data_IF_456695683085
#
_entry.id   IF_456695683085
#
_cell.length_a   1.000
_cell.length_b   1.000
_cell.length_c   1.000
_cell.angle_alpha   90.00
_cell.angle_beta   90.00
_cell.angle_gamma   90.00
#
_symmetry.space_group_name_H-M   'P 1'
#
loop_
_entity.id
_entity.type
_entity.pdbx_description
1 polymer ?
#
# COMPACT_ATOMS: atom_id res chain seq x y z
N UNK A 1 51.57 -16.02 -34.58
CA UNK A 1 50.50 -14.55 -34.44
C UNK A 1 49.65 -14.39 -33.97
N UNK A 2 49.49 -13.31 -32.66
CA UNK A 2 48.69 -13.34 -31.93
C UNK A 2 47.29 -12.73 -32.30
N UNK A 3 45.93 -12.87 -32.28
CA UNK A 3 45.24 -11.83 -32.68
C UNK A 3 44.73 -11.14 -31.39
N UNK A 4 44.83 -10.09 -31.19
CA UNK A 4 44.46 -9.11 -30.03
C UNK A 4 42.89 -8.90 -30.07
N UNK A 5 42.48 -9.47 -29.17
CA UNK A 5 41.16 -8.82 -28.32
C UNK A 5 41.12 -7.82 -27.91
N UNK A 6 40.15 -6.49 -27.91
CA UNK A 6 40.38 -5.09 -27.31
C UNK A 6 39.78 -5.34 -25.93
N UNK A 7 40.74 -5.32 -24.99
CA UNK A 7 39.94 -5.08 -23.33
C UNK A 7 38.84 -3.70 -23.98
N UNK A 8 37.64 -3.94 -22.63
CA UNK A 8 37.35 -2.83 -22.47
C UNK A 8 37.76 -1.67 -21.66
N UNK A 9 37.32 -0.85 -21.93
CA UNK A 9 38.29 0.26 -21.45
C UNK A 9 37.30 0.67 -19.73
N UNK A 10 38.36 0.56 -18.60
CA UNK A 10 38.14 0.67 -17.72
C UNK A 10 37.21 1.95 -17.32
N UNK A 11 37.19 2.97 -17.88
CA UNK A 11 36.28 4.17 -17.63
C UNK A 11 34.77 4.28 -17.67
N UNK A 12 33.84 3.18 -17.52
CA UNK A 12 32.59 3.85 -17.28
C UNK A 12 31.83 2.76 -16.48
N UNK A 13 32.90 2.83 -14.83
CA UNK A 13 31.90 2.56 -13.74
C UNK A 13 31.54 3.89 -13.45
N UNK A 14 30.42 4.34 -13.49
CA UNK A 14 29.50 4.63 -12.98
C UNK A 14 29.33 4.40 -11.61
N UNK A 15 30.00 5.51 -10.73
CA UNK A 15 30.52 5.55 -8.98
C UNK A 15 29.19 5.47 -8.32
N UNK A 16 29.26 3.88 -8.33
CA UNK A 16 27.93 3.42 -7.70
C UNK A 16 28.16 3.55 -6.17
N UNK A 17 27.68 4.53 -5.14
CA UNK A 17 28.07 5.12 -4.08
C UNK A 17 27.56 3.54 -3.06
N UNK A 18 27.90 3.49 -2.28
CA UNK A 18 28.09 2.53 -0.81
C UNK A 18 26.76 1.87 -0.67
N UNK A 19 25.97 2.15 -1.19
CA UNK A 19 24.54 1.63 -1.38
C UNK A 19 23.55 0.98 -2.43
N UNK A 20 24.34 0.59 -3.56
CA UNK A 20 23.59 0.64 -4.67
C UNK A 20 22.61 1.38 -5.76
N UNK A 21 21.84 2.11 -4.74
CA UNK A 21 21.09 3.26 -5.42
C UNK A 21 21.27 4.58 -5.74
N UNK A 22 20.53 4.21 -7.05
CA UNK A 22 20.28 5.55 -7.49
C UNK A 22 19.51 6.64 -6.76
N UNK A 23 19.82 7.54 -5.64
CA UNK A 23 19.42 8.63 -4.50
C UNK A 23 18.46 9.59 -5.56
N UNK A 24 19.43 10.07 -6.32
CA UNK A 24 18.54 11.46 -6.97
C UNK A 24 16.85 11.04 -7.55
N UNK A 25 16.95 9.54 -8.50
CA UNK A 25 15.87 9.33 -9.23
C UNK A 25 14.89 8.49 -8.13
N UNK A 26 15.36 8.33 -6.63
CA UNK A 26 14.54 7.78 -5.67
C UNK A 26 14.03 8.88 -5.15
N UNK A 27 14.25 10.18 -5.03
CA UNK A 27 13.82 10.93 -4.55
C UNK A 27 12.49 12.07 -5.59
N UNK A 28 13.61 11.83 -6.72
CA UNK A 28 12.19 12.83 -7.92
C UNK A 28 10.76 11.78 -7.85
N UNK A 29 11.21 10.27 -7.89
CA UNK A 29 9.84 9.29 -7.71
C UNK A 29 9.15 9.92 -6.73
N UNK A 30 9.88 9.56 -5.88
CA UNK A 30 8.95 10.28 -4.32
C UNK A 30 8.04 11.37 -3.86
N UNK A 31 8.94 12.55 -4.64
CA UNK A 31 8.15 13.95 -4.80
C UNK A 31 7.27 13.76 -5.38
N UNK A 32 7.23 13.30 -6.54
CA UNK A 32 6.20 13.37 -8.47
C UNK A 32 5.29 12.45 -7.61
N UNK A 33 5.20 11.63 -6.63
CA UNK A 33 4.13 10.52 -6.46
C UNK A 33 3.53 11.23 -5.62
N UNK A 34 4.26 12.55 -4.02
CA UNK A 34 3.33 13.30 -3.46
C UNK A 34 2.91 13.83 -4.05
N UNK A 35 3.56 14.74 -5.03
CA UNK A 35 3.02 15.94 -5.79
C UNK A 35 1.40 15.60 -6.45
N UNK A 36 1.85 14.75 -7.57
CA UNK A 36 0.43 13.87 -8.25
C UNK A 36 -0.66 13.71 -7.13
N UNK A 37 -0.41 13.37 -6.29
CA UNK A 37 -1.52 12.99 -4.82
C UNK A 37 -1.92 13.82 -4.34
N UNK A 38 -1.08 15.16 -4.16
CA UNK A 38 -1.40 16.67 -3.41
C UNK A 38 -2.34 17.52 -4.64
N UNK A 39 -1.62 17.26 -6.11
CA UNK A 39 -2.33 18.19 -6.94
C UNK A 39 -3.38 17.47 -7.59
N UNK A 40 -3.56 16.39 -7.69
CA UNK A 40 -5.35 15.48 -7.88
C UNK A 40 -5.93 16.07 -6.36
N UNK A 41 -5.86 15.95 -5.27
CA UNK A 41 -6.78 16.57 -3.87
C UNK A 41 -7.05 18.02 -4.04
N UNK A 42 -6.31 18.63 -4.63
CA UNK A 42 -6.48 20.01 -4.74
C UNK A 42 -7.66 20.43 -5.51
N UNK A 43 -6.83 20.28 -6.91
CA UNK A 43 -7.88 20.27 -8.47
C UNK A 43 -8.97 19.89 -8.63
N UNK A 44 -8.85 18.14 -8.11
CA UNK A 44 -9.76 17.33 -9.23
C UNK A 44 -10.23 16.26 -7.93
N UNK A 45 -11.00 16.10 -7.32
CA UNK A 45 -11.13 14.87 -6.18
C UNK A 45 -11.05 13.88 -7.33
N UNK A 46 -12.11 13.77 -8.60
CA UNK A 46 -12.14 12.90 -9.23
C UNK A 46 -10.67 12.05 -10.33
N UNK A 47 -9.51 13.26 -10.39
CA UNK A 47 -8.53 12.52 -11.05
C UNK A 47 -7.74 11.81 -9.93
N UNK A 48 -8.16 12.14 -8.45
CA UNK A 48 -7.35 11.08 -7.23
C UNK A 48 -8.16 10.16 -7.23
N UNK A 49 -9.19 9.71 -7.47
CA UNK A 49 -9.78 8.49 -7.87
C UNK A 49 -9.17 7.43 -9.08
N UNK A 50 -8.74 8.71 -9.99
CA UNK A 50 -8.44 7.62 -11.01
C UNK A 50 -7.19 7.06 -10.76
N UNK A 51 -6.19 7.79 -10.00
CA UNK A 51 -4.68 7.57 -9.25
C UNK A 51 -4.91 6.36 -8.64
N UNK A 52 -6.19 6.49 -7.90
CA UNK A 52 -6.25 4.95 -6.89
C UNK A 52 -6.90 3.84 -7.35
N UNK A 53 -7.36 4.13 -8.64
CA UNK A 53 -7.87 3.23 -8.95
C UNK A 53 -6.52 2.29 -9.92
N UNK A 54 -5.53 3.43 -11.00
CA UNK A 54 -4.96 2.78 -11.29
C UNK A 54 -3.71 1.89 -10.52
N UNK A 55 -2.97 2.82 -9.29
CA UNK A 55 -2.54 2.33 -8.32
C UNK A 55 -2.75 0.61 -8.07
N UNK A 56 -4.22 0.68 -7.63
CA UNK A 56 -4.64 -0.74 -6.98
C UNK A 56 -4.35 -1.75 -8.56
N UNK A 57 -4.80 -1.56 -9.65
CA UNK A 57 -4.48 -2.18 -10.72
C UNK A 57 -3.49 -2.73 -10.80
N UNK A 58 -2.00 -1.80 -10.68
CA UNK A 58 -0.53 -1.94 -10.83
C UNK A 58 -0.31 -2.95 -9.87
N UNK A 59 -0.69 -2.65 -8.30
CA UNK A 59 -0.63 -3.42 -7.15
C UNK A 59 -0.69 -4.72 -7.09
N UNK A 60 -2.64 -4.74 -8.09
CA UNK A 60 -3.22 -6.14 -8.36
C UNK A 60 -2.27 -7.29 -9.60
N UNK A 61 -1.69 -6.49 -10.50
CA UNK A 61 -0.81 -7.21 -11.36
C UNK A 61 0.43 -7.61 -10.64
N UNK A 62 1.20 -6.62 -10.04
CA UNK A 62 2.33 -6.91 -8.99
C UNK A 62 2.28 -8.53 -8.36
N UNK A 63 1.15 -8.15 -7.29
CA UNK A 63 0.80 -9.47 -6.24
C UNK A 63 0.46 -10.28 -7.21
N UNK A 64 -0.63 -10.53 -8.19
CA UNK A 64 -0.54 -11.61 -9.15
C UNK A 64 0.81 -12.52 -9.64
N UNK A 65 1.63 -11.53 -9.90
CA UNK A 65 2.69 -12.07 -10.55
C UNK A 65 3.74 -12.62 -9.69
N UNK A 66 3.76 -12.25 -8.61
CA UNK A 66 4.29 -12.72 -7.33
C UNK A 66 3.70 -14.24 -6.58
N UNK A 67 2.65 -13.85 -6.74
CA UNK A 67 1.90 -15.79 -6.44
C UNK A 67 1.85 -16.39 -7.17
N UNK A 68 2.25 -16.02 -8.37
CA UNK A 68 2.29 -17.10 -9.61
C UNK A 68 3.81 -18.37 -9.67
N UNK A 69 4.49 -17.08 -8.92
CA UNK A 69 5.82 -17.78 -8.81
C UNK A 69 5.76 -18.93 -7.44
N UNK A 70 4.90 -18.79 -6.80
CA UNK A 70 4.74 -19.85 -6.02
C UNK A 70 3.23 -21.26 -6.95
N UNK A 71 3.17 -20.63 -8.16
CA UNK A 71 2.56 -21.49 -8.88
C UNK A 71 1.13 -21.65 -8.82
N UNK A 72 0.74 -19.98 -8.17
CA UNK A 72 -0.74 -19.52 -7.73
C UNK A 72 -1.09 -18.98 -8.95
N UNK A 73 -2.17 -19.18 -9.68
CA UNK A 73 -2.92 -18.73 -10.90
C UNK A 73 -4.49 -17.53 -10.85
N UNK A 74 -4.35 -16.92 -10.12
CA UNK A 74 -5.46 -15.33 -9.75
C UNK A 74 -5.79 -15.09 -11.02
N UNK A 75 -7.14 -15.83 -11.24
CA UNK A 75 -7.91 -15.74 -12.13
C UNK A 75 -8.46 -13.94 -12.30
N UNK A 76 -7.55 -13.18 -13.00
CA UNK A 76 -7.27 -11.76 -12.75
C UNK A 76 -8.29 -11.05 -13.28
N UNK A 77 -8.72 -11.25 -14.63
CA UNK A 77 -9.51 -10.47 -15.36
C UNK A 77 -11.05 -10.40 -14.23
N UNK A 78 -11.47 -11.20 -14.08
CA UNK A 78 -13.10 -10.94 -13.18
C UNK A 78 -12.90 -10.32 -12.02
N UNK A 79 -11.38 -10.33 -11.24
CA UNK A 79 -10.87 -9.75 -9.90
C UNK A 79 -11.14 -8.61 -10.21
N UNK A 80 -10.18 -7.82 -11.55
CA UNK A 80 -9.90 -6.84 -12.20
C UNK A 80 -10.84 -5.88 -12.42
N UNK A 81 -12.02 -6.25 -13.18
CA UNK A 81 -13.49 -5.77 -13.59
C UNK A 81 -14.40 -5.92 -12.77
N UNK A 82 -14.54 -6.64 -11.49
CA UNK A 82 -15.09 -6.49 -10.02
C UNK A 82 -14.57 -5.17 -9.23
N UNK A 83 -13.29 -5.52 -8.74
CA UNK A 83 -12.69 -4.73 -8.06
C UNK A 83 -12.65 -3.32 -8.31
N UNK A 84 -12.64 -2.83 -9.88
CA UNK A 84 -12.63 -1.54 -10.42
C UNK A 84 -14.29 -1.11 -10.49
N UNK A 85 -15.14 -2.13 -10.54
CA UNK A 85 -16.37 -1.62 -10.49
C UNK A 85 -16.48 -1.06 -9.05
N UNK A 86 -15.90 -2.05 -8.27
CA UNK A 86 -16.29 -1.67 -6.37
C UNK A 86 -15.36 -0.73 -6.10
N UNK A 87 -14.86 -0.19 -6.47
CA UNK A 87 -13.90 1.10 -6.49
C UNK A 87 -15.02 2.98 -6.77
N UNK A 88 -15.04 2.31 -8.09
CA UNK A 88 -16.18 3.09 -9.03
C UNK A 88 -17.46 3.30 -8.01
N UNK A 89 -17.96 2.38 -7.79
CA UNK A 89 -19.68 2.35 -6.94
C UNK A 89 -19.38 2.75 -5.48
N UNK A 90 -18.70 2.33 -4.90
CA UNK A 90 -18.10 2.73 -3.45
C UNK A 90 -17.63 4.10 -3.46
N UNK A 91 -17.13 4.73 -4.77
CA UNK A 91 -16.91 6.64 -4.67
C UNK A 91 -18.48 7.23 -5.04
N UNK A 92 -19.19 6.46 -6.50
CA UNK A 92 -20.32 7.41 -7.20
C UNK A 92 -21.16 6.60 -5.57
N UNK A 93 -21.80 6.28 -5.56
CA UNK A 93 -23.15 5.38 -4.44
C UNK A 93 -22.56 5.12 -3.03
N UNK A 94 -22.97 3.95 -2.67
CA UNK A 94 -22.34 3.77 -1.48
C UNK A 94 -21.76 2.07 -0.74
N UNK A 95 -21.25 1.89 0.06
CA UNK A 95 -20.71 0.56 0.58
C UNK A 95 -21.62 -0.57 0.76
N UNK A 96 -23.27 -0.41 0.64
CA UNK A 96 -23.73 -2.23 0.16
C UNK A 96 -23.69 -2.34 -1.04
N UNK A 97 -24.31 -1.48 -2.25
CA UNK A 97 -23.45 -1.56 -3.48
C UNK A 97 -21.78 -2.11 -3.94
N UNK A 98 -21.56 -1.48 -2.91
CA UNK A 98 -19.79 -1.97 -3.01
C UNK A 98 -19.61 -3.12 -2.51
N UNK A 99 -20.26 -3.68 -1.57
CA UNK A 99 -20.17 -4.83 -1.21
C UNK A 99 -20.79 -6.03 -1.99
N UNK A 100 -22.07 -5.77 -2.19
CA UNK A 100 -22.75 -6.30 -3.21
C UNK A 100 -21.61 -7.26 -4.52
N UNK A 101 -21.18 -5.54 -5.11
CA UNK A 101 -20.26 -5.61 -6.32
C UNK A 101 -19.02 -6.97 -6.03
N UNK A 102 -18.86 -6.97 -4.77
CA UNK A 102 -17.67 -7.74 -4.37
C UNK A 102 -18.32 -9.29 -4.13
N UNK A 103 -19.07 -9.77 -3.63
CA UNK A 103 -19.99 -10.86 -3.60
C UNK A 103 -20.42 -11.13 -5.10
N UNK A 104 -20.48 -10.22 -6.01
CA UNK A 104 -20.61 -10.91 -7.82
C UNK A 104 -19.49 -11.17 -8.29
N UNK A 105 -18.22 -10.75 -7.59
CA UNK A 105 -17.07 -10.22 -8.07
C UNK A 105 -16.87 -12.32 -7.63
N UNK A 106 -16.95 -12.35 -6.23
CA UNK A 106 -16.36 -13.73 -6.00
C UNK A 106 -17.03 -14.78 -6.61
N UNK A 107 -18.72 -14.75 -6.82
CA UNK A 107 -18.76 -15.86 -7.62
C UNK A 107 -18.46 -15.96 -8.72
N UNK A 108 -18.40 -14.70 -9.91
CA UNK A 108 -17.93 -14.61 -10.89
C UNK A 108 -16.10 -15.06 -11.11
N UNK A 109 -15.05 -14.32 -10.16
CA UNK A 109 -14.06 -15.41 -9.89
C UNK A 109 -14.68 -16.83 -9.93
N UNK A 110 -15.25 -17.49 -9.83
CA UNK A 110 -14.83 -18.83 -9.07
C UNK A 110 -15.75 -19.51 -10.67
N UNK A 111 -16.69 -18.66 -11.33
CA UNK A 111 -17.27 -19.03 -12.32
C UNK A 111 -16.26 -19.86 -13.11
N UNK A 112 -15.68 -18.58 -13.36
CA UNK A 112 -14.31 -18.01 -14.46
C UNK A 112 -12.97 -19.11 -13.95
N UNK A 113 -13.05 -19.78 -12.94
CA UNK A 113 -12.44 -20.78 -12.62
C UNK A 113 -12.75 -22.23 -13.32
N UNK A 114 -14.09 -22.40 -13.31
CA UNK A 114 -14.60 -24.02 -13.66
C UNK A 114 -14.04 -24.18 -15.07
N UNK A 115 -13.41 -22.78 -15.49
CA UNK A 115 -12.94 -23.95 -17.08
C UNK A 115 -12.13 -24.05 -17.15
N UNK A 116 -10.85 -24.28 -16.05
CA UNK A 116 -9.66 -24.71 -15.89
C UNK A 116 -9.53 -26.34 -15.30
N UNK A 117 -10.90 -26.74 -15.05
CA UNK A 117 -10.64 -28.05 -14.05
C UNK A 117 -11.00 -27.85 -12.66
N UNK A 118 -10.48 -28.95 -12.05
CA UNK A 118 -10.55 -28.81 -10.48
C UNK A 118 -8.66 -28.76 -9.85
N UNK A 119 -7.98 -29.07 -10.67
CA UNK A 119 -6.52 -28.53 -10.26
C UNK A 119 -6.51 -27.03 -9.65
N UNK A 120 -5.96 -27.09 -8.40
CA UNK A 120 -5.77 -25.61 -7.77
C UNK A 120 -6.76 -24.57 -7.72
N UNK A 121 -8.06 -25.60 -7.85
CA UNK A 121 -9.19 -24.36 -7.87
C UNK A 121 -9.75 -23.75 -6.97
N UNK A 122 -9.85 -24.44 -5.51
CA UNK A 122 -9.88 -23.38 -3.98
C UNK A 122 -8.88 -22.37 -4.11
N UNK A 123 -6.99 -23.08 -4.17
CA UNK A 123 -6.24 -22.44 -4.15
C UNK A 123 -5.87 -20.71 -5.02
N UNK A 124 -6.47 -20.95 -6.55
CA UNK A 124 -6.27 -20.13 -7.48
C UNK A 124 -7.91 -19.04 -6.96
N UNK A 125 -8.98 -19.23 -6.87
CA UNK A 125 -9.74 -18.60 -6.53
C UNK A 125 -9.86 -18.26 -4.79
N UNK A 126 -9.44 -18.90 -3.67
CA UNK A 126 -9.02 -18.01 -2.66
C UNK A 126 -7.96 -16.72 -3.05
N UNK A 127 -6.73 -16.93 -3.75
CA UNK A 127 -6.11 -15.79 -4.03
C UNK A 127 -6.46 -14.70 -4.68
N UNK A 128 -7.70 -14.50 -5.40
CA UNK A 128 -8.75 -14.02 -6.25
C UNK A 128 -9.06 -13.14 -5.15
N UNK A 129 -10.32 -13.42 -4.67
CA UNK A 129 -10.67 -13.14 -3.00
C UNK A 129 -9.98 -12.28 -2.25
N UNK A 130 -8.70 -12.57 -1.96
CA UNK A 130 -7.69 -12.15 -1.18
C UNK A 130 -7.08 -11.26 -2.20
N UNK A 131 -6.77 -10.67 -2.94
CA UNK A 131 -6.68 -9.49 -3.93
C UNK A 131 -7.86 -8.35 -4.01
N UNK A 132 -8.84 -9.12 -3.91
CA UNK A 132 -10.61 -8.25 -3.96
C UNK A 132 -10.32 -8.05 -2.73
N UNK A 133 -10.29 -8.76 -1.46
CA UNK A 133 -10.52 -7.79 -0.06
C UNK A 133 -9.08 -7.31 0.17
N UNK A 134 -8.17 -7.70 -0.29
CA UNK A 134 -7.02 -7.33 0.78
C UNK A 134 -6.62 -5.37 -0.21
N UNK A 135 -6.53 -5.45 -1.59
CA UNK A 135 -6.58 -4.41 -2.18
C UNK A 135 -7.60 -3.44 -2.44
N UNK A 136 -8.45 -3.90 -2.99
CA UNK A 136 -9.69 -3.21 -3.67
C UNK A 136 -10.75 -2.67 -2.57
N UNK A 137 -11.04 -3.85 -1.72
CA UNK A 137 -11.68 -3.19 -0.57
C UNK A 137 -11.44 -1.87 0.49
N UNK A 138 -10.01 -2.51 0.52
CA UNK A 138 -9.41 -1.47 1.52
C UNK A 138 -9.07 0.12 0.74
N UNK A 139 -9.26 0.02 -0.72
CA UNK A 139 -9.20 0.67 -1.66
C UNK A 139 -10.29 1.71 -1.58
N UNK A 140 -11.46 0.78 -1.57
CA UNK A 140 -12.92 1.43 -1.36
C UNK A 140 -12.99 2.35 0.09
N UNK A 141 -12.56 2.15 0.55
CA UNK A 141 -12.72 3.03 2.07
C UNK A 141 -11.71 4.49 1.80
N UNK A 142 -10.58 4.27 0.96
CA UNK A 142 -9.68 5.36 0.68
C UNK A 142 -10.55 6.69 -0.54
N UNK A 143 -11.08 5.93 -1.38
CA UNK A 143 -12.62 6.47 -1.68
C UNK A 143 -13.38 7.30 -1.49
N UNK A 144 -14.17 6.23 -0.40
CA UNK A 144 -15.05 6.49 0.52
C UNK A 144 -14.93 8.34 1.26
N UNK A 145 -13.29 7.89 1.88
CA UNK A 145 -12.56 9.11 2.89
C UNK A 145 -13.13 10.22 1.76
N UNK A 146 -12.72 10.16 0.18
CA UNK A 146 -12.64 11.46 -0.42
C UNK A 146 -14.14 12.06 -0.80
N UNK A 147 -15.35 11.44 -0.28
CA UNK A 147 -16.53 11.88 -0.77
C UNK A 147 -17.44 12.67 0.28
N UNK A 148 -16.10 12.79 1.63
CA UNK A 148 -16.61 13.76 2.82
C UNK A 148 -16.72 15.27 2.17
N UNK A 149 -17.22 16.26 2.53
CA UNK A 149 -17.19 17.34 2.26
C UNK A 149 -15.69 17.75 2.53
N UNK A 150 -15.12 17.52 3.87
CA UNK A 150 -13.73 17.68 3.97
C UNK A 150 -12.84 16.36 3.67
N UNK A 151 -13.63 15.91 2.50
CA UNK A 151 -12.93 14.56 2.22
C UNK A 151 -11.42 14.69 1.72
N UNK A 152 -10.45 15.84 0.82
CA UNK A 152 -9.54 15.79 0.78
C UNK A 152 -8.81 15.88 1.64
N UNK A 153 -8.65 16.64 3.04
CA UNK A 153 -8.61 16.78 4.49
C UNK A 153 -8.21 15.09 5.30
N UNK A 154 -9.80 14.13 4.82
CA UNK A 154 -9.61 13.36 5.72
C UNK A 154 -8.13 12.32 4.54
N UNK A 155 -8.56 12.23 3.38
CA UNK A 155 -7.03 11.60 2.86
C UNK A 155 -5.79 12.38 2.96
N UNK A 156 -5.67 13.59 3.32
CA UNK A 156 -4.85 13.85 3.45
C UNK A 156 -4.05 13.65 5.23
N UNK A 157 -4.98 13.35 5.93
CA UNK A 157 -5.20 12.70 7.35
C UNK A 157 -4.22 11.36 7.65
N UNK A 158 -5.18 10.78 6.64
CA UNK A 158 -4.93 9.01 6.38
C UNK A 158 -2.85 8.60 5.51
N UNK A 159 -2.66 9.61 4.87
CA UNK A 159 -1.38 9.65 4.42
C UNK A 159 -0.44 10.34 5.43
N UNK A 160 -0.59 11.36 5.83
CA UNK A 160 -0.06 12.06 7.07
C UNK A 160 0.60 11.29 8.33
N UNK A 161 -0.75 10.25 8.67
CA UNK A 161 -0.38 9.66 9.86
C UNK A 161 0.36 7.92 9.42
N UNK A 162 0.04 7.47 8.15
CA UNK A 162 1.09 6.68 7.99
C UNK A 162 2.77 7.01 7.61
N UNK A 163 2.84 7.84 6.74
CA UNK A 163 4.29 8.60 6.73
C UNK A 163 4.83 9.13 7.82
N UNK A 164 4.26 9.71 8.88
CA UNK A 164 4.32 10.19 10.39
C UNK A 164 4.77 8.95 10.85
N UNK A 165 4.22 7.73 11.09
CA UNK A 165 4.37 6.96 11.31
C UNK A 165 5.81 5.66 11.11
N UNK A 166 6.11 5.61 9.85
CA UNK A 166 7.09 5.21 8.96
C UNK A 166 8.75 6.03 9.12
N UNK A 167 8.18 7.60 9.67
CA UNK A 167 9.09 8.06 9.68
C UNK A 167 9.72 8.53 11.12
N UNK A 168 9.03 8.25 11.74
CA UNK A 168 9.10 8.22 13.35
C UNK A 168 9.77 6.76 13.98
N UNK A 169 9.15 5.61 13.11
CA UNK A 169 9.39 4.33 12.91
C UNK A 169 11.44 3.56 12.69
N UNK A 170 11.36 4.75 11.75
CA UNK A 170 12.67 4.31 10.85
C UNK A 170 13.45 5.96 12.31
N UNK A 171 13.23 6.63 12.46
CA UNK A 171 13.92 7.44 13.04
C UNK A 171 14.43 6.98 14.58
N UNK A 172 13.67 6.50 15.39
CA UNK A 172 13.92 5.79 16.78
C UNK A 172 14.66 4.53 16.41
N UNK A 173 14.13 4.10 15.61
CA UNK A 173 14.84 2.48 15.23
C UNK A 173 16.44 2.48 14.78
N UNK A 174 16.90 3.37 13.93
CA UNK A 174 18.09 3.95 13.91
C UNK A 174 18.73 4.28 14.99
N UNK A 175 18.64 5.45 15.65
CA UNK A 175 18.68 5.69 17.15
C UNK A 175 19.13 5.16 18.28
N UNK A 176 18.16 4.40 18.53
CA UNK A 176 17.41 3.45 20.05
C UNK A 176 17.13 1.99 19.82
N UNK A 177 16.93 1.61 18.40
CA UNK A 177 16.65 0.15 18.02
C UNK A 177 17.83 -0.66 18.76
N UNK A 178 16.95 -1.23 19.59
CA UNK A 178 17.69 -2.22 20.53
C UNK A 178 17.07 -3.46 20.66
N UNK A 179 15.70 -3.73 20.59
CA UNK A 179 15.20 -5.21 21.06
C UNK A 179 14.21 -5.06 19.55
N UNK A 180 14.35 -6.44 18.72
CA UNK A 180 13.48 -6.58 18.09
C UNK A 180 12.79 -6.86 18.13
N UNK A 181 11.51 -6.21 17.63
CA UNK A 181 9.41 -6.68 17.54
C UNK A 181 9.35 -8.02 16.86
N UNK A 182 10.20 -8.10 15.65
CA UNK A 182 9.19 -9.84 15.06
C UNK A 182 11.04 -10.61 14.64
N UNK A 183 11.83 -10.73 15.28
CA UNK A 183 13.06 -11.55 14.82
C UNK A 183 13.01 -12.50 13.62
N UNK A 184 11.61 -13.50 13.38
CA UNK A 184 11.30 -14.37 12.55
C UNK A 184 10.36 -13.68 11.11
N UNK A 185 10.12 -12.46 11.28
CA UNK A 185 9.65 -12.19 10.19
C UNK A 185 10.40 -10.83 9.41
N UNK A 186 10.64 -9.74 10.48
CA UNK A 186 11.19 -8.15 9.93
C UNK A 186 12.29 -8.37 11.41
N UNK A 187 13.15 -7.94 10.80
CA UNK A 187 14.30 -8.48 11.59
C UNK A 187 14.96 -6.85 12.09
N UNK A 188 14.27 -5.95 11.04
CA UNK A 188 14.80 -4.57 11.10
C UNK A 188 14.08 -3.90 12.01
N UNK A 189 12.28 -4.50 11.89
CA UNK A 189 11.58 -3.93 12.79
C UNK A 189 11.76 -3.99 14.83
N UNK A 190 11.94 -2.99 15.36
CA UNK A 190 12.19 -2.82 16.74
C UNK A 190 10.87 -1.88 17.37
N UNK A 191 11.52 -2.93 18.63
CA UNK A 191 9.73 -2.06 20.15
C UNK A 191 10.73 -0.61 20.15
N UNK A 192 11.57 -0.16 19.99
CA UNK A 192 11.69 1.44 20.07
C UNK A 192 11.55 1.79 18.50
N UNK A 193 11.44 1.43 17.69
CA UNK A 193 10.86 1.82 16.54
C UNK A 193 9.77 1.89 16.21
N UNK A 194 8.80 1.00 17.07
CA UNK A 194 7.42 1.27 17.05
C UNK A 194 7.05 2.58 17.90
N UNK A 195 7.58 2.61 19.54
CA UNK A 195 7.32 3.67 19.91
C UNK A 195 7.48 4.93 19.40
N UNK A 196 8.43 5.33 18.78
CA UNK A 196 8.94 6.42 17.49
C UNK A 196 7.32 6.31 16.66
N UNK A 197 7.79 5.86 16.20
CA UNK A 197 5.71 5.62 15.25
C UNK A 197 4.63 6.19 15.87
N UNK A 198 4.87 5.79 17.09
CA UNK A 198 3.73 6.09 18.04
C UNK A 198 3.68 7.34 18.43
N UNK A 199 4.59 8.07 18.44
CA UNK A 199 4.63 9.47 19.15
C UNK A 199 4.53 10.30 17.85
N UNK A 200 5.64 9.91 16.86
CA UNK A 200 5.09 10.45 15.60
C UNK A 200 3.73 10.55 14.39
N UNK A 201 3.47 9.97 14.73
CA UNK A 201 1.50 9.46 14.44
C UNK A 201 0.52 9.93 15.42
N UNK A 202 0.69 10.11 16.09
CA UNK A 202 -0.26 10.18 17.12
C UNK A 202 -0.26 12.16 17.29
N UNK A 203 1.17 12.28 17.06
CA UNK A 203 1.31 14.14 17.47
C UNK A 203 0.96 14.54 15.97
N UNK A 204 1.10 13.97 14.90
CA UNK A 204 0.70 14.00 13.74
C UNK A 204 -1.21 14.11 13.22
N UNK A 205 -1.84 12.74 13.51
CA UNK A 205 -2.95 12.56 13.95
C UNK A 205 -3.81 13.69 15.23
N UNK A 206 -3.14 14.53 15.86
CA UNK A 206 -3.68 15.27 17.19
C UNK A 206 -3.93 16.76 16.15
N UNK A 207 -2.63 16.69 15.52
CA UNK A 207 -2.28 18.05 14.87
C UNK A 207 -3.54 18.14 13.52
N UNK A 208 -3.75 17.39 12.47
CA UNK A 208 -4.56 17.74 11.80
C UNK A 208 -6.20 17.30 12.02
N UNK A 209 -6.30 16.77 12.99
CA UNK A 209 -7.83 15.99 13.45
C UNK A 209 -8.14 18.11 13.82
N UNK A 210 -7.29 18.34 14.70
CA UNK A 210 -7.18 20.02 15.46
C UNK A 210 -7.59 20.41 14.57
N UNK A 211 -6.70 21.11 13.93
CA UNK A 211 -6.40 22.15 12.39
C UNK A 211 -6.99 21.99 11.10
N UNK A 212 -7.23 21.28 11.01
CA UNK A 212 -7.53 20.54 9.04
C UNK A 212 -9.00 19.88 9.17
N UNK A 213 -9.20 18.89 10.07
CA UNK A 213 -11.04 18.56 9.79
C UNK A 213 -11.42 19.28 11.49
N UNK A 214 -11.12 20.24 12.25
CA UNK A 214 -11.98 20.79 13.48
C UNK A 214 -12.74 20.08 13.96
N UNK A 215 -11.89 18.92 13.91
CA UNK A 215 -12.16 17.73 15.18
C UNK A 215 -11.82 17.68 16.77
N UNK A 216 -11.92 16.73 17.31
CA UNK A 216 -11.63 16.87 18.81
C UNK A 216 -10.64 16.46 18.63
N UNK A 217 -9.58 17.10 19.34
CA UNK A 217 -8.03 16.32 19.83
C UNK A 217 -7.94 15.21 19.80
N UNK A 218 -8.83 13.97 20.92
CA UNK A 218 -8.98 12.89 20.69
C UNK A 218 -8.91 11.71 20.19
N UNK A 219 -10.27 12.10 19.13
CA UNK A 219 -10.18 11.47 17.51
C UNK A 219 -8.58 11.49 16.95
N UNK A 220 -8.10 12.67 16.96
CA UNK A 220 -6.81 12.60 16.43
C UNK A 220 -5.68 11.83 17.12
N UNK A 221 -5.74 11.32 18.61
CA UNK A 221 -4.81 10.21 19.41
C UNK A 221 -5.98 8.97 19.09
N UNK A 222 -6.58 8.60 18.57
CA UNK A 222 -7.29 7.63 18.27
C UNK A 222 -6.92 6.83 16.78
N UNK A 223 -6.75 8.14 15.93
CA UNK A 223 -6.24 7.61 14.64
C UNK A 223 -4.53 7.73 14.74
N UNK A 224 -3.83 8.36 15.19
CA UNK A 224 -2.40 7.83 15.59
C UNK A 224 -1.96 6.65 15.76
N UNK A 225 -2.75 6.25 17.01
CA UNK A 225 -2.61 5.27 17.57
C UNK A 225 -2.84 3.80 17.16
N UNK A 226 -4.33 3.60 16.02
CA UNK A 226 -4.66 2.40 15.46
C UNK A 226 -4.08 2.85 14.00
N UNK A 227 -3.24 3.78 13.45
CA UNK A 227 -2.63 3.74 12.29
C UNK A 227 -1.31 3.30 12.28
N UNK A 228 -0.70 3.25 13.66
CA UNK A 228 0.74 2.59 13.94
C UNK A 228 0.65 0.95 13.76
N UNK A 229 -0.63 1.13 14.70
CA UNK A 229 -0.30 -0.36 14.76
C UNK A 229 -1.04 -1.17 13.87
N UNK A 230 -2.05 -0.65 12.36
CA UNK A 230 -2.04 -1.35 11.39
C UNK A 230 -1.26 -0.60 10.07
N UNK A 231 -0.64 0.09 10.44
CA UNK A 231 0.43 -0.05 9.20
C UNK A 231 1.61 -1.17 9.75
N UNK A 232 1.71 -1.07 10.91
CA UNK A 232 2.83 -2.24 11.18
C UNK A 232 2.57 -3.57 11.24
N UNK A 233 0.83 -3.73 11.10
CA UNK A 233 0.65 -4.91 10.72
C UNK A 233 0.85 -5.41 9.32
N UNK A 234 0.07 -4.14 8.51
CA UNK A 234 0.24 -4.06 7.03
C UNK A 234 1.43 -4.84 6.50
N UNK A 235 2.56 -3.97 7.20
CA UNK A 235 3.94 -4.46 6.48
C UNK A 235 4.42 -5.80 6.97
N UNK A 236 4.25 -6.69 8.25
CA UNK A 236 4.70 -7.51 8.75
C UNK A 236 3.40 -8.57 8.12
N UNK A 237 2.60 -8.43 7.94
CA UNK A 237 1.50 -9.50 6.63
C UNK A 237 2.50 -8.96 5.18
N UNK A 238 2.87 -8.03 4.23
CA UNK A 238 3.26 -8.43 3.73
C UNK A 238 4.48 -8.70 3.70
N UNK A 239 5.43 -8.74 4.73
CA UNK A 239 6.27 -9.62 4.75
C UNK A 239 6.69 -10.69 4.65
N UNK A 240 5.28 -11.18 5.46
CA UNK A 240 5.04 -13.17 5.15
C UNK A 240 5.11 -13.16 4.30
N UNK A 241 4.27 -12.50 3.34
CA UNK A 241 3.76 -12.96 1.89
C UNK A 241 4.60 -12.97 1.18
N UNK A 242 5.58 -12.11 1.15
CA UNK A 242 6.75 -12.31 0.68
C UNK A 242 7.53 -13.50 0.36
N UNK A 243 7.79 -13.75 1.94
CA UNK A 243 8.75 -14.82 2.49
C UNK A 243 8.07 -16.55 1.98
N UNK A 244 6.69 -16.30 2.13
CA UNK A 244 5.71 -17.33 1.82
C UNK A 244 6.02 -17.80 0.32
N UNK A 245 5.85 -16.66 -0.71
CA UNK A 245 6.15 -16.87 -2.07
C UNK A 245 7.41 -17.31 -2.44
N UNK A 246 8.69 -16.98 -1.53
CA UNK A 246 10.06 -16.88 -1.95
C UNK A 246 10.42 -15.95 -2.51
N UNK A 247 9.52 -14.79 -2.82
CA UNK A 247 10.47 -13.52 -3.45
C UNK A 247 11.00 -12.34 -2.24
N UNK A 248 11.64 -11.36 -2.86
CA UNK A 248 12.09 -10.28 -2.14
C UNK A 248 11.31 -9.01 -1.73
N UNK A 249 11.00 -8.59 -2.88
CA UNK A 249 10.18 -7.65 -3.56
C UNK A 249 9.26 -7.87 -4.80
N UNK A 250 7.90 -7.33 -4.66
CA UNK A 250 6.98 -7.43 -5.24
C UNK A 250 6.71 -7.21 -7.04
N UNK A 251 7.71 -6.51 -7.20
CA UNK A 251 8.05 -6.10 -8.64
C UNK A 251 9.39 -5.13 -8.88
N UNK A 252 9.30 -5.17 -9.84
CA UNK A 252 10.47 -4.19 -10.25
C UNK A 252 10.25 -2.57 -11.08
N UNK A 253 8.59 -2.02 -11.07
CA UNK A 253 8.30 -1.24 -11.45
C UNK A 253 8.98 -0.15 -11.47
N UNK A 254 8.99 0.44 -9.98
CA UNK A 254 9.43 1.72 -9.82
C UNK A 254 11.32 1.76 -9.70
N UNK A 255 11.95 2.60 -10.58
CA UNK A 255 13.61 2.68 -10.69
C UNK A 255 14.21 2.97 -9.44
N UNK A 256 14.64 1.82 -8.68
CA UNK A 256 14.73 2.23 -7.04
C UNK A 256 14.07 2.14 -6.32
N UNK A 257 13.20 2.04 -6.30
CA UNK A 257 11.63 1.65 -5.05
C UNK A 257 11.09 0.47 -4.76
N UNK A 258 11.55 -0.47 -5.82
CA UNK A 258 10.61 -1.84 -5.92
C UNK A 258 9.32 -1.46 -6.79
N UNK A 259 8.53 -2.51 -5.75
CA UNK A 259 7.19 -2.58 -6.64
C UNK A 259 6.19 -1.32 -6.08
N UNK A 260 4.84 -1.24 -6.95
CA UNK A 260 3.70 0.20 -6.00
C UNK A 260 3.42 -0.49 -5.04
N UNK A 261 3.06 -2.45 -5.06
CA UNK A 261 2.65 -2.68 -3.94
C UNK A 261 3.48 -2.73 -2.57
N UNK A 262 4.92 -2.80 -2.81
CA UNK A 262 6.08 -2.67 -1.26
C UNK A 262 5.66 -1.00 -1.21
N UNK A 263 4.89 -0.33 -1.62
CA UNK A 263 4.36 0.96 -1.15
C UNK A 263 3.44 1.11 -0.79
N UNK A 264 2.46 0.31 -1.19
CA UNK A 264 0.88 0.50 -0.39
C UNK A 264 0.57 -0.12 0.64
N UNK A 265 2.00 -1.32 1.54
CA UNK A 265 1.42 -2.00 2.01
C UNK A 265 1.42 -1.20 3.48
N UNK A 266 1.53 -0.97 4.22
CA UNK A 266 1.50 -0.21 5.22
C UNK A 266 -0.59 0.89 5.03
N UNK A 267 -0.60 1.63 4.02
CA UNK A 267 -1.66 2.37 4.01
C UNK A 267 -2.77 1.61 3.15
N UNK A 268 -2.58 0.31 3.01
CA UNK A 268 -3.83 -0.32 2.80
C UNK A 268 -4.56 -0.63 3.93
N UNK A 269 -3.62 -1.00 4.96
CA UNK A 269 -3.72 -2.00 5.68
C UNK A 269 -4.40 -0.78 7.07
N UNK A 270 -3.80 0.70 6.73
CA UNK A 270 -4.69 1.82 7.45
C UNK A 270 -5.85 2.44 6.84
N UNK A 271 -6.03 2.21 5.40
CA UNK A 271 -7.43 2.88 4.98
C UNK A 271 -8.38 2.16 5.60
N UNK A 272 -8.72 1.33 6.18
CA UNK A 272 -10.26 0.97 7.07
C UNK A 272 -10.38 1.44 8.12
N UNK A 273 -9.37 1.26 8.59
CA UNK A 273 -9.28 2.28 10.51
C UNK A 273 -8.99 3.95 10.77
N UNK A 274 -8.43 4.38 9.32
CA UNK A 274 -8.57 5.99 9.14
C UNK A 274 -9.78 6.01 8.64
N UNK A 275 -10.67 5.02 7.80
CA UNK A 275 -11.97 5.61 7.15
C UNK A 275 -12.79 5.72 8.64
N UNK A 276 -12.75 4.14 9.81
CA UNK A 276 -13.67 4.35 10.80
C UNK A 276 -13.45 5.53 11.76
N UNK A 277 -12.41 5.80 12.17
CA UNK A 277 -12.55 6.30 13.06
C UNK A 277 -12.32 8.12 12.96
N UNK A 278 -12.17 8.17 11.66
CA UNK A 278 -12.72 9.61 10.99
C UNK A 278 -13.73 9.68 10.96
N UNK A 279 -14.91 8.48 10.29
CA UNK A 279 -16.33 8.68 10.00
C UNK A 279 -17.48 8.88 10.97
N UNK A 280 -16.86 8.13 12.15
CA UNK A 280 -17.12 8.01 13.66
C UNK A 280 -16.76 9.03 14.44
N UNK A 281 -15.79 9.97 14.80
CA UNK A 281 -15.18 10.74 15.38
C UNK A 281 -15.22 11.71 15.29
N UNK A 282 -15.05 12.31 14.13
CA UNK A 282 -14.58 13.59 12.70
C UNK A 282 -15.87 14.08 12.14
#
# INVERSE_FOLDING_TARGET
>A
MTSDVPTPDPAAQKKTGRAGRDLPAAIAVGVTLVAVVLLSLIWFKDLFGIVVVVALVVAAFELSRALATAGIRVPLPPVLAGGVTMLVVGYYDDMETATAVMALTVIATMAWRLRSGSAGFVRDATAGIFLLSYLFLMGTFVLRMLTADDGPWRVVAFILVTIASDIGGYAAGVLFGKHPMAPTISPKKSWEGFAGSMVASVAAGILIVVFALEGPWWAGLVLGIAGVCFATLGDLCESLIKRDVGIKDMGDLLPGHGGLMDRLDSLIAVAPVAYLVMYLLV
#
